data_IF_166581570216
#
_entry.id   IF_166581570216
#
_cell.length_a   1.000
_cell.length_b   1.000
_cell.length_c   1.000
_cell.angle_alpha   90.00
_cell.angle_beta   90.00
_cell.angle_gamma   90.00
#
_symmetry.space_group_name_H-M   'P 1'
#
loop_
_entity.id
_entity.type
_entity.pdbx_description
1 polymer ?
#
# COMPACT_ATOMS: atom_id res chain seq x y z
N UNK A 1 0.98 16.92 22.29
CA UNK A 1 2.11 16.31 21.13
C UNK A 1 1.25 15.07 20.05
N UNK A 2 1.03 15.28 19.08
CA UNK A 2 -0.32 14.06 18.13
C UNK A 2 0.37 13.31 18.06
N UNK A 3 -0.63 12.12 18.72
CA UNK A 3 -0.34 10.71 19.08
C UNK A 3 -0.77 9.91 18.16
N UNK A 4 -0.05 9.36 17.32
CA UNK A 4 -0.30 8.13 16.83
C UNK A 4 -1.77 7.06 17.22
N UNK A 5 -2.60 6.52 16.49
CA UNK A 5 -3.92 6.08 17.05
C UNK A 5 -4.14 5.01 15.66
N UNK A 6 -4.71 4.67 15.84
CA UNK A 6 -5.76 4.00 15.21
C UNK A 6 -7.14 4.04 16.11
N UNK A 7 -7.55 4.14 14.76
CA UNK A 7 -9.32 4.52 14.99
C UNK A 7 -10.11 3.27 14.44
N UNK A 8 -10.98 3.06 15.08
CA UNK A 8 -11.86 1.60 15.45
C UNK A 8 -12.32 0.92 13.86
N UNK A 9 -12.60 2.00 13.06
CA UNK A 9 -12.62 1.97 11.87
C UNK A 9 -11.77 1.72 10.76
N UNK A 10 -10.50 1.87 11.23
CA UNK A 10 -9.49 1.73 10.37
C UNK A 10 -8.56 0.24 11.26
N UNK A 11 -9.39 -0.75 11.90
CA UNK A 11 -9.02 -1.54 11.80
C UNK A 11 -8.99 -2.93 10.57
N UNK A 12 -7.86 -3.17 9.82
CA UNK A 12 -7.97 -4.09 8.66
C UNK A 12 -8.57 -5.26 8.62
N UNK A 13 -9.71 -5.41 7.79
CA UNK A 13 -10.51 -6.34 7.92
C UNK A 13 -10.24 -7.16 6.88
N UNK A 14 -9.53 -6.94 5.74
CA UNK A 14 -9.20 -7.66 4.36
C UNK A 14 -8.68 -9.43 5.16
N UNK A 15 -8.87 -10.29 4.35
CA UNK A 15 -8.33 -11.56 4.12
C UNK A 15 -6.48 -11.34 3.89
N UNK A 16 -6.00 -12.30 4.79
CA UNK A 16 -4.35 -12.02 4.44
C UNK A 16 -3.79 -13.65 5.52
N UNK A 17 -2.36 -13.75 5.68
CA UNK A 17 -1.59 -15.10 6.18
C UNK A 17 -1.98 -14.35 7.88
N UNK A 18 -1.51 -13.31 8.13
CA UNK A 18 -1.35 -13.08 9.61
C UNK A 18 -2.64 -13.20 10.56
N UNK A 19 -2.90 -12.96 11.69
CA UNK A 19 -3.98 -13.15 12.83
C UNK A 19 -4.70 -11.37 12.57
N UNK A 20 -5.90 -12.04 13.10
CA UNK A 20 -6.57 -9.93 13.52
C UNK A 20 -5.77 -9.85 14.64
N UNK A 21 -5.49 -8.17 14.49
CA UNK A 21 -4.82 -8.01 15.60
C UNK A 21 -5.96 -6.56 16.66
N UNK A 22 -6.19 -7.00 17.56
CA UNK A 22 -6.44 -5.97 18.63
C UNK A 22 -6.05 -4.36 18.01
N UNK A 23 -6.75 -3.32 18.52
CA UNK A 23 -5.97 -1.94 18.65
C UNK A 23 -4.72 -2.00 19.61
N UNK A 24 -4.55 -2.37 21.06
CA UNK A 24 -3.52 -2.53 21.74
C UNK A 24 -2.27 -3.71 20.91
N UNK A 25 -3.15 -4.56 20.57
CA UNK A 25 -1.60 -5.28 20.04
C UNK A 25 -0.44 -4.80 18.34
N UNK A 26 -1.89 -4.18 17.99
CA UNK A 26 -1.19 -3.25 16.79
C UNK A 26 -0.70 -2.01 16.84
N UNK A 27 -0.57 -1.39 18.21
CA UNK A 27 -0.06 0.28 18.28
C UNK A 27 0.95 -0.84 19.07
N UNK A 28 0.97 -1.87 19.99
CA UNK A 28 2.13 -2.09 20.56
C UNK A 28 3.08 -2.69 19.09
N UNK A 29 3.15 -3.78 18.58
CA UNK A 29 4.06 -4.66 17.48
C UNK A 29 4.47 -3.31 16.21
N UNK A 30 3.39 -1.88 16.51
CA UNK A 30 3.88 -0.37 15.10
C UNK A 30 4.62 0.14 16.29
N UNK A 31 4.57 0.74 17.29
CA UNK A 31 5.38 1.41 17.91
C UNK A 31 7.15 1.15 18.81
N UNK A 32 6.76 -0.26 18.74
CA UNK A 32 8.23 -0.89 19.51
C UNK A 32 9.41 -1.29 18.34
N UNK A 33 10.39 -0.29 18.32
CA UNK A 33 11.81 -0.83 17.36
C UNK A 33 11.88 -2.02 17.41
N UNK A 34 11.74 -2.54 18.48
CA UNK A 34 12.44 -4.29 19.02
C UNK A 34 11.88 -5.00 17.68
N UNK A 35 10.15 -4.85 18.47
CA UNK A 35 9.52 -5.73 17.76
C UNK A 35 9.34 -5.59 16.40
N UNK A 36 9.29 -4.28 15.68
CA UNK A 36 10.09 -3.84 14.40
C UNK A 36 10.96 -4.27 13.56
N UNK A 37 12.03 -4.13 14.23
CA UNK A 37 13.76 -4.32 13.72
C UNK A 37 13.45 -6.08 13.54
N UNK A 38 12.93 -7.23 14.46
CA UNK A 38 12.78 -8.15 14.16
C UNK A 38 11.78 -9.08 13.69
N UNK A 39 10.27 -7.86 13.04
CA UNK A 39 9.53 -8.33 12.06
C UNK A 39 9.41 -8.81 10.93
N UNK A 40 9.01 -10.12 10.73
CA UNK A 40 9.21 -11.11 9.65
C UNK A 40 7.64 -10.11 9.01
N UNK A 41 8.05 -9.81 7.38
CA UNK A 41 7.06 -9.49 6.65
C UNK A 41 6.71 -10.72 6.09
N UNK A 42 5.06 -10.49 5.50
CA UNK A 42 4.85 -11.57 4.79
C UNK A 42 4.45 -10.80 3.39
N UNK A 43 4.87 -12.00 2.12
CA UNK A 43 4.53 -11.36 0.59
C UNK A 43 3.38 -10.37 0.36
N UNK A 44 3.02 -9.35 0.36
CA UNK A 44 2.05 -9.00 -0.15
C UNK A 44 0.93 -9.37 -1.46
N UNK A 45 -0.10 -9.65 -1.39
CA UNK A 45 -1.27 -10.28 -1.84
C UNK A 45 -1.39 -9.11 -2.89
N UNK A 46 -1.48 -9.96 -4.39
CA UNK A 46 -1.58 -9.48 -5.55
C UNK A 46 -2.54 -8.99 -6.51
N UNK A 47 -3.34 -8.50 -6.66
CA UNK A 47 -4.72 -8.78 -7.85
C UNK A 47 -4.81 -7.73 -9.08
N UNK A 48 -5.63 -7.85 -9.53
CA UNK A 48 -5.81 -6.97 -10.33
C UNK A 48 -7.06 -6.11 -10.54
N UNK A 49 -6.83 -5.02 -10.41
CA UNK A 49 -8.27 -4.07 -10.70
C UNK A 49 -8.75 -3.98 -11.67
N UNK A 50 -10.26 -4.03 -12.18
CA UNK A 50 -10.46 -4.05 -14.13
C UNK A 50 -11.48 -2.93 -14.02
N UNK A 51 -10.59 -1.34 -15.08
CA UNK A 51 -11.46 -0.59 -15.72
C UNK A 51 -11.86 -0.84 -16.78
N UNK A 52 -13.13 -0.76 -16.87
CA UNK A 52 -13.39 -0.38 -18.56
C UNK A 52 -13.70 1.13 -19.28
N UNK A 53 -12.71 1.66 -19.93
CA UNK A 53 -12.42 3.27 -20.26
C UNK A 53 -13.52 3.70 -20.88
N UNK A 54 -14.10 5.00 -20.48
CA UNK A 54 -15.08 5.81 -21.05
C UNK A 54 -14.73 5.63 -22.80
N UNK A 55 -15.38 4.97 -23.68
CA UNK A 55 -15.81 5.32 -24.81
C UNK A 55 -17.23 5.44 -25.52
N UNK A 56 -16.83 6.43 -26.94
CA UNK A 56 -17.94 6.94 -27.62
C UNK A 56 -19.15 5.97 -27.47
N UNK A 57 -20.70 6.47 -27.99
CA UNK A 57 -21.25 5.41 -27.95
C UNK A 57 -20.98 4.66 -29.59
N UNK A 58 -21.50 3.22 -28.52
CA UNK A 58 -21.32 2.46 -30.06
C UNK A 58 -19.83 1.80 -29.85
N UNK A 59 -18.86 2.59 -29.38
CA UNK A 59 -17.60 1.85 -29.08
C UNK A 59 -17.63 1.28 -27.57
N UNK A 60 -16.65 -0.17 -28.12
CA UNK A 60 -15.97 -0.54 -26.59
C UNK A 60 -14.93 0.24 -26.15
N UNK A 61 -15.16 0.47 -24.57
CA UNK A 61 -13.66 1.04 -23.97
C UNK A 61 -12.78 0.23 -23.55
N UNK A 62 -11.14 0.80 -24.08
CA UNK A 62 -9.97 -0.12 -23.42
C UNK A 62 -10.22 -0.95 -22.24
N UNK A 63 -10.12 -1.89 -21.56
CA UNK A 63 -9.54 -2.82 -20.28
C UNK A 63 -8.24 -2.26 -19.88
N UNK A 64 -8.46 -1.52 -19.03
CA UNK A 64 -6.86 -1.05 -18.18
C UNK A 64 -6.88 -2.14 -16.63
N UNK A 65 -6.22 -2.68 -16.86
CA UNK A 65 -5.95 -3.63 -15.51
C UNK A 65 -4.64 -2.60 -14.28
N UNK A 66 -5.26 -2.68 -13.53
CA UNK A 66 -4.46 -1.89 -12.29
C UNK A 66 -4.21 -2.66 -11.43
N UNK A 67 -2.34 -3.47 -11.23
CA UNK A 67 -2.18 -4.48 -10.27
C UNK A 67 -2.09 -3.47 -8.44
N UNK A 68 -2.68 -4.13 -7.77
CA UNK A 68 -3.24 -4.06 -6.71
C UNK A 68 -2.21 -4.99 -5.66
N UNK A 69 -1.24 -4.04 -4.56
CA UNK A 69 -0.32 -4.69 -3.93
C UNK A 69 -0.94 -4.47 -2.58
N UNK A 70 -1.14 -5.42 -1.47
CA UNK A 70 -1.45 -5.02 -0.25
C UNK A 70 -0.95 -5.91 0.69
N UNK A 71 -0.05 -5.60 1.95
CA UNK A 71 0.38 -6.45 2.81
C UNK A 71 -0.20 -6.86 3.83
N UNK A 72 0.30 -7.49 4.88
CA UNK A 72 -0.71 -8.34 5.64
C UNK A 72 -1.07 -7.26 7.02
N UNK A 73 -1.75 -7.53 7.92
CA UNK A 73 -2.65 -6.34 8.52
C UNK A 73 -1.32 -5.95 9.87
N UNK A 74 -0.89 -6.91 10.15
CA UNK A 74 0.37 -6.48 11.19
C UNK A 74 1.76 -5.33 10.52
N UNK A 75 1.70 -5.82 9.49
CA UNK A 75 2.59 -4.84 8.34
C UNK A 75 2.06 -3.38 7.65
N UNK A 76 1.12 -3.42 7.63
CA UNK A 76 0.21 -2.32 7.49
C UNK A 76 0.12 -1.62 8.27
N UNK A 77 -0.38 -1.66 9.84
CA UNK A 77 -0.08 -0.72 10.95
C UNK A 77 1.52 -0.46 11.44
N UNK A 78 2.13 -1.09 10.67
CA UNK A 78 4.07 -0.73 11.04
C UNK A 78 4.16 0.36 10.12
N UNK A 79 3.53 0.22 8.97
CA UNK A 79 4.05 0.79 7.27
C UNK A 79 3.00 2.26 7.92
N UNK A 80 2.02 1.96 8.71
CA UNK A 80 1.01 3.41 9.09
C UNK A 80 1.97 4.47 10.05
N UNK A 81 2.33 3.61 10.87
CA UNK A 81 3.29 4.24 12.21
C UNK A 81 4.56 5.31 11.67
N UNK A 82 5.33 4.19 11.42
CA UNK A 82 6.75 4.82 10.60
C UNK A 82 5.94 5.92 9.29
N UNK A 83 5.19 5.97 8.76
CA UNK A 83 4.49 6.97 7.76
C UNK A 83 4.34 8.26 8.90
N UNK A 84 3.49 7.69 9.93
CA UNK A 84 3.57 9.17 10.91
C UNK A 84 4.91 9.54 11.81
N UNK A 85 5.36 9.19 11.69
CA UNK A 85 7.16 9.26 12.59
C UNK A 85 7.71 10.32 11.17
N UNK A 86 7.72 9.91 9.93
CA UNK A 86 8.43 10.38 8.88
C UNK A 86 7.55 11.73 8.66
N UNK A 87 6.37 11.84 8.40
CA UNK A 87 5.44 12.71 7.94
C UNK A 87 5.84 14.13 8.80
N UNK A 88 5.77 14.07 10.27
CA UNK A 88 6.48 14.91 11.25
C UNK A 88 7.70 15.53 10.86
N UNK A 89 8.60 14.54 10.50
CA UNK A 89 10.01 15.36 10.30
C UNK A 89 9.57 15.67 8.85
N UNK A 90 8.90 15.40 7.95
CA UNK A 90 9.31 15.77 5.96
C UNK A 90 8.87 17.04 6.27
N UNK A 91 7.53 17.22 7.14
CA UNK A 91 6.74 18.75 6.91
C UNK A 91 7.89 19.89 8.01
N UNK A 92 8.79 19.57 8.87
CA UNK A 92 9.78 20.34 9.10
C UNK A 92 10.74 20.37 8.33
N UNK A 93 11.09 19.80 7.10
CA UNK A 93 12.22 19.79 6.53
C UNK A 93 11.69 20.65 5.57
N UNK A 94 9.86 20.38 4.55
CA UNK A 94 9.62 21.03 3.86
C UNK A 94 9.50 22.75 4.29
N UNK A 95 9.84 23.26 5.36
CA UNK A 95 8.83 24.13 6.33
C UNK A 95 10.40 24.46 6.54
N UNK A 96 11.72 24.23 6.59
CA UNK A 96 13.27 25.08 6.48
C UNK A 96 13.48 25.17 4.77
N UNK A 97 13.47 24.39 4.33
CA UNK A 97 13.40 24.90 2.71
C UNK A 97 12.67 25.73 2.01
N UNK A 98 11.69 26.13 2.69
CA UNK A 98 10.54 27.13 2.07
C UNK A 98 9.90 26.59 0.92
N UNK A 99 9.43 25.17 0.84
CA UNK A 99 8.86 24.45 0.39
C UNK A 99 7.33 23.59 0.03
N UNK A 100 6.74 24.18 1.37
CA UNK A 100 5.69 23.87 1.95
C UNK A 100 4.12 24.30 1.43
N UNK A 101 4.36 25.01 0.50
CA UNK A 101 3.55 25.40 -0.17
C UNK A 101 3.37 24.88 -1.84
N UNK A 102 4.41 24.44 -2.18
CA UNK A 102 5.01 23.60 -3.49
C UNK A 102 4.60 22.08 -3.37
N UNK A 103 4.61 21.68 -2.37
CA UNK A 103 4.68 20.07 -2.62
C UNK A 103 3.41 19.56 -2.05
N UNK A 104 2.60 19.16 -2.70
CA UNK A 104 1.03 19.03 -2.28
C UNK A 104 0.45 17.57 -1.82
N UNK A 105 1.29 16.79 -2.59
CA UNK A 105 0.84 14.72 -2.84
C UNK A 105 1.14 14.38 -1.50
N UNK A 106 0.50 13.32 -1.19
CA UNK A 106 0.44 12.50 0.19
C UNK A 106 0.87 12.88 1.67
N UNK A 107 0.65 14.39 1.54
CA UNK A 107 0.08 15.26 2.94
C UNK A 107 -1.34 16.05 3.47
N UNK A 108 -1.17 15.74 4.62
CA UNK A 108 -2.17 16.74 5.01
C UNK A 108 -2.36 18.37 5.22
N UNK A 109 -3.00 18.85 4.17
CA UNK A 109 -2.89 20.50 4.21
C UNK A 109 -4.23 20.75 4.52
N UNK A 110 -4.18 21.54 5.02
CA UNK A 110 -5.66 22.40 5.60
C UNK A 110 -5.93 23.85 4.97
N UNK A 111 -7.09 23.97 4.76
CA UNK A 111 -7.77 25.24 4.51
C UNK A 111 -8.06 26.27 5.57
N UNK A 112 -8.56 27.19 5.62
CA UNK A 112 -8.79 28.12 6.24
C UNK A 112 -9.60 28.15 7.49
N UNK A 113 -10.57 26.91 7.15
CA UNK A 113 -11.59 26.74 8.00
C UNK A 113 -11.35 25.52 8.84
N UNK A 114 -9.97 24.92 8.57
CA UNK A 114 -8.97 23.98 9.84
C UNK A 114 -10.15 22.46 9.22
N UNK A 115 -10.30 22.16 7.62
CA UNK A 115 -10.68 21.28 7.27
C UNK A 115 -9.62 20.53 6.21
N UNK A 116 -9.50 19.52 5.62
CA UNK A 116 -8.37 19.16 4.87
C UNK A 116 -8.57 19.68 3.20
N UNK A 117 -7.69 19.72 2.69
CA UNK A 117 -7.63 20.55 1.15
C UNK A 117 -7.92 19.09 0.14
N UNK A 118 -8.51 19.11 -0.72
CA UNK A 118 -8.55 18.14 -1.58
C UNK A 118 -8.09 18.55 -3.33
N UNK A 119 -8.34 17.76 -3.93
CA UNK A 119 -7.49 17.57 -5.57
C UNK A 119 -8.33 18.68 -6.00
N UNK A 120 -9.43 19.26 -6.07
CA UNK A 120 -10.16 20.76 -6.20
C UNK A 120 -9.77 21.41 -5.89
N UNK A 121 -9.53 21.83 -4.51
CA UNK A 121 -8.88 23.29 -3.95
C UNK A 121 -7.51 23.25 -4.19
N UNK A 122 -6.97 22.41 -4.65
CA UNK A 122 -5.70 22.33 -5.40
C UNK A 122 -5.72 22.90 -6.93
N UNK A 123 -6.54 22.37 -7.32
CA UNK A 123 -6.64 22.71 -9.10
C UNK A 123 -6.96 24.39 -9.08
N UNK A 124 -7.86 24.88 -8.26
CA UNK A 124 -8.49 26.20 -7.91
C UNK A 124 -7.20 27.07 -7.80
N UNK A 125 -6.40 26.92 -6.67
CA UNK A 125 -5.04 27.27 -6.45
C UNK A 125 -4.04 28.10 -7.44
N UNK A 126 -4.33 26.58 -8.57
CA UNK A 126 -3.10 26.71 -9.41
C UNK A 126 -4.08 27.40 -10.61
N UNK A 127 -5.10 27.74 -10.62
CA UNK A 127 -5.45 28.48 -11.72
C UNK A 127 -5.63 30.34 -11.08
N UNK A 128 -6.19 30.22 -9.85
CA UNK A 128 -5.87 31.76 -9.47
C UNK A 128 -4.64 32.22 -9.32
N UNK A 129 -3.50 31.29 -8.94
CA UNK A 129 -1.71 31.84 -9.44
C UNK A 129 -2.08 31.94 -10.84
N UNK A 130 -2.19 31.27 -11.82
CA UNK A 130 -1.82 31.48 -13.34
C UNK A 130 -2.78 32.70 -13.13
N UNK A 131 -3.71 33.08 -13.30
CA UNK A 131 -4.89 34.10 -13.69
C UNK A 131 -4.32 35.66 -12.91
N UNK A 132 -3.68 35.46 -11.72
CA UNK A 132 -2.90 36.62 -11.04
C UNK A 132 -1.35 36.80 -11.55
N UNK A 133 -0.71 35.70 -11.96
CA UNK A 133 0.82 35.95 -12.99
C UNK A 133 0.38 36.65 -14.46
N UNK A 134 -0.90 36.41 -15.14
CA UNK A 134 -1.29 37.23 -15.74
C UNK A 134 -0.16 36.37 -17.15
N UNK A 135 0.55 37.01 -17.98
CA UNK A 135 1.26 36.53 -19.12
C UNK A 135 2.34 35.79 -18.50
N UNK A 136 1.99 34.14 -18.57
CA UNK A 136 2.99 33.15 -17.76
C UNK A 136 2.58 32.05 -19.00
N UNK A 137 4.09 31.18 -18.84
CA UNK A 137 3.86 29.80 -19.43
C UNK A 137 3.66 28.92 -18.34
N UNK A 138 2.22 27.67 -18.47
CA UNK A 138 2.39 26.80 -17.72
C UNK A 138 3.35 25.01 -18.89
N UNK A 139 4.43 24.97 -17.56
CA UNK A 139 4.84 23.60 -18.25
C UNK A 139 4.13 22.58 -17.15
N UNK A 140 3.39 21.03 -18.02
CA UNK A 140 2.67 20.33 -17.17
C UNK A 140 4.07 19.01 -17.55
N UNK A 141 4.66 18.55 -16.58
CA UNK A 141 5.19 17.34 -16.87
C UNK A 141 4.49 15.78 -16.07
N UNK A 142 4.85 14.83 -16.82
CA UNK A 142 4.49 13.50 -16.51
C UNK A 142 5.51 12.19 -16.19
N UNK A 143 5.55 11.94 -15.20
CA UNK A 143 6.71 10.29 -15.34
C UNK A 143 5.85 9.60 -15.23
N UNK A 144 6.44 8.66 -15.73
CA UNK A 144 6.22 7.48 -16.17
C UNK A 144 6.89 6.36 -15.21
N UNK A 145 6.18 5.63 -14.74
CA UNK A 145 6.54 4.36 -13.77
C UNK A 145 7.27 4.62 -12.35
N UNK A 146 6.91 5.89 -11.77
CA UNK A 146 7.68 6.74 -10.64
C UNK A 146 8.03 5.46 -9.47
N UNK A 147 7.42 5.08 -9.31
CA UNK A 147 7.67 3.90 -8.47
C UNK A 147 8.39 2.53 -8.60
N UNK A 148 8.09 2.16 -9.78
CA UNK A 148 9.02 1.28 -10.47
C UNK A 148 10.82 1.19 -11.26
N UNK A 149 10.40 2.84 -10.97
CA UNK A 149 12.12 3.64 -11.34
C UNK A 149 12.66 4.16 -10.29
N UNK A 150 12.03 4.11 -9.18
CA UNK A 150 12.74 4.97 -7.84
C UNK A 150 14.13 4.03 -7.03
N UNK A 151 15.28 5.16 -7.51
CA UNK A 151 16.62 4.55 -7.31
C UNK A 151 16.43 4.16 -5.55
N UNK A 152 16.41 3.37 -4.88
CA UNK A 152 16.60 2.75 -3.68
C UNK A 152 17.28 3.28 -2.87
N UNK A 153 18.83 4.10 -3.01
CA UNK A 153 20.31 4.17 -2.30
C UNK A 153 19.54 5.79 -2.38
N UNK A 154 19.67 6.57 -3.19
CA UNK A 154 18.88 7.57 -3.01
C UNK A 154 17.86 7.75 -2.24
N UNK A 155 16.84 6.89 -2.26
CA UNK A 155 15.64 6.60 -1.13
C UNK A 155 15.71 6.45 0.55
N UNK A 156 17.00 5.85 0.33
CA UNK A 156 17.71 5.84 1.71
C UNK A 156 18.30 6.52 2.20
N UNK A 157 19.25 7.38 1.51
CA UNK A 157 19.72 8.54 1.96
C UNK A 157 19.19 9.33 2.29
N UNK A 158 17.58 9.98 1.38
CA UNK A 158 16.88 11.09 1.60
C UNK A 158 16.07 10.39 3.24
N UNK A 159 15.91 9.35 3.46
CA UNK A 159 15.35 8.87 4.53
C UNK A 159 16.11 8.78 5.60
N UNK A 160 17.43 8.68 6.01
CA UNK A 160 18.96 9.30 6.45
C UNK A 160 19.06 10.21 6.47
N UNK A 161 18.74 11.49 6.23
CA UNK A 161 18.85 12.85 5.75
C UNK A 161 17.79 13.27 6.80
N UNK A 162 16.36 12.61 6.20
CA UNK A 162 15.49 13.88 6.77
C UNK A 162 14.86 13.51 8.68
N UNK A 163 15.91 12.03 8.93
CA UNK A 163 16.35 11.48 10.59
C UNK A 163 17.49 12.23 11.06
N UNK A 164 18.53 12.38 10.41
CA UNK A 164 19.76 13.63 10.83
C UNK A 164 20.64 12.39 11.51
N UNK A 165 20.43 11.25 10.68
CA UNK A 165 21.58 9.81 10.99
C UNK A 165 22.01 10.01 9.70
N UNK A 166 23.38 8.68 10.20
CA UNK A 166 24.62 8.66 8.86
C UNK A 166 23.88 7.11 8.57
N UNK A 167 22.86 6.56 9.38
CA UNK A 167 22.67 5.06 9.16
C UNK A 167 21.23 5.36 9.64
N UNK A 168 20.45 4.44 8.84
CA UNK A 168 19.07 3.83 9.13
C UNK A 168 19.57 3.19 10.30
N UNK A 169 18.33 3.70 11.55
CA UNK A 169 17.70 2.46 12.59
C UNK A 169 17.43 1.24 12.39
N UNK A 170 17.86 0.22 12.97
CA UNK A 170 17.39 -1.08 12.55
C UNK A 170 15.84 -1.37 12.27
N UNK A 171 14.84 -0.87 12.96
CA UNK A 171 13.62 -1.00 12.69
C UNK A 171 13.38 0.09 11.20
N UNK A 172 13.77 0.98 11.24
CA UNK A 172 13.87 2.05 10.48
C UNK A 172 13.98 0.85 8.87
N UNK A 173 15.04 0.61 8.69
CA UNK A 173 16.20 -0.36 7.70
C UNK A 173 15.07 -1.40 7.67
N UNK A 174 14.34 -2.11 8.44
CA UNK A 174 13.42 -3.63 8.03
C UNK A 174 12.62 -2.87 7.09
N UNK A 175 11.59 -1.40 7.82
CA UNK A 175 10.58 -1.02 6.72
C UNK A 175 10.92 -0.65 5.79
N UNK A 176 11.76 -0.37 5.30
CA UNK A 176 12.74 0.24 4.21
C UNK A 176 12.90 -0.93 3.17
N UNK A 177 13.42 -2.07 4.19
CA UNK A 177 13.69 -2.89 3.20
C UNK A 177 12.15 -3.94 2.43
N UNK A 178 11.47 -3.95 3.69
CA UNK A 178 10.22 -4.18 3.37
C UNK A 178 9.46 -3.29 2.69
N UNK A 179 9.42 -2.60 1.94
CA UNK A 179 9.37 -1.73 0.80
C UNK A 179 9.45 -1.71 -0.26
N UNK A 180 11.19 -1.71 -0.38
CA UNK A 180 11.52 -1.83 -1.22
C UNK A 180 12.59 -3.20 -1.84
N UNK A 181 12.13 -4.19 -1.39
CA UNK A 181 12.77 -5.96 -1.54
C UNK A 181 11.37 -6.66 -0.79
N UNK A 182 10.26 -6.49 -1.32
CA UNK A 182 9.10 -6.96 -0.84
C UNK A 182 9.27 -8.20 -1.84
N UNK A 183 8.51 -9.24 -1.66
CA UNK A 183 7.49 -10.87 -2.32
C UNK A 183 6.44 -10.46 -2.81
N UNK A 184 5.67 -10.91 -3.78
CA UNK A 184 4.12 -11.00 -3.87
C UNK A 184 3.96 -12.43 -4.54
N UNK A 185 2.64 -12.31 -4.28
CA UNK A 185 1.60 -13.78 -4.52
C UNK A 185 0.35 -13.27 -4.96
N UNK A 186 0.03 -13.77 -5.80
CA UNK A 186 -1.17 -13.78 -6.29
C UNK A 186 -2.66 -14.29 -5.40
N UNK A 187 -3.11 -13.38 -5.47
CA UNK A 187 -4.05 -13.48 -4.45
C UNK A 187 -5.49 -14.52 -4.74
N UNK A 188 -5.75 -14.93 -6.44
CA UNK A 188 -6.59 -15.93 -6.61
C UNK A 188 -5.08 -17.50 -6.46
N UNK A 189 -4.29 -17.37 -7.04
CA UNK A 189 -3.22 -18.77 -7.04
C UNK A 189 -3.28 -19.33 -5.16
N UNK A 190 -3.18 -18.23 -4.24
CA UNK A 190 -3.05 -18.64 -2.66
C UNK A 190 -4.85 -19.00 -2.19
N UNK A 191 -5.99 -18.39 -2.62
CA UNK A 191 -7.05 -19.10 -2.73
C UNK A 191 -7.17 -20.68 -3.57
N UNK A 192 -6.58 -20.83 -4.49
CA UNK A 192 -6.54 -22.02 -5.26
C UNK A 192 -5.79 -23.19 -4.24
N UNK A 193 -4.70 -22.34 -3.99
CA UNK A 193 -4.29 -23.48 -2.91
C UNK A 193 -3.95 -23.65 -1.66
N UNK A 194 -5.39 -22.99 -1.03
CA UNK A 194 -5.77 -23.40 0.29
C UNK A 194 -7.16 -23.65 -0.14
N UNK A 195 -7.72 -24.06 -1.24
CA UNK A 195 -9.23 -24.55 -1.34
C UNK A 195 -10.36 -23.47 -0.87
N UNK A 196 -10.12 -22.22 -1.06
CA UNK A 196 -11.25 -21.48 -1.16
C UNK A 196 -11.69 -20.86 -2.47
N UNK A 197 -10.96 -21.61 -3.46
CA UNK A 197 -11.22 -20.97 -5.42
C UNK A 197 -10.86 -22.62 -5.91
N UNK A 198 -11.56 -22.53 -6.77
CA UNK A 198 -12.09 -23.85 -7.68
C UNK A 198 -12.75 -24.07 -8.47
N UNK A 199 -13.22 -25.09 -9.04
CA UNK A 199 -14.22 -25.55 -10.09
C UNK A 199 -16.22 -24.96 -9.25
N UNK A 200 -16.61 -24.89 -10.04
CA UNK A 200 -18.00 -24.51 -9.34
C UNK A 200 -19.06 -25.37 -10.35
N UNK A 201 -20.20 -25.89 -10.00
CA UNK A 201 -21.43 -27.09 -11.10
C UNK A 201 -21.55 -25.57 -11.73
N UNK A 202 -21.65 -26.36 -12.77
CA UNK A 202 -21.63 -25.35 -14.68
C UNK A 202 -23.23 -24.69 -14.11
N UNK A 203 -23.64 -23.55 -14.54
CA UNK A 203 -24.60 -22.67 -14.51
C UNK A 203 -25.75 -23.56 -15.51
N UNK A 204 -26.90 -23.40 -15.80
CA UNK A 204 -27.79 -23.91 -17.00
C UNK A 204 -26.92 -23.76 -18.32
N UNK A 205 -25.96 -22.90 -18.10
CA UNK A 205 -25.49 -23.05 -20.12
C UNK A 205 -24.08 -24.07 -19.47
N UNK A 206 -23.99 -24.84 -19.15
CA UNK A 206 -22.97 -25.90 -19.35
C UNK A 206 -21.51 -25.75 -19.13
N UNK A 207 -21.14 -24.53 -19.23
CA UNK A 207 -19.70 -23.75 -19.42
C UNK A 207 -19.07 -24.52 -17.94
N UNK A 208 -17.82 -25.21 -17.09
CA UNK A 208 -17.19 -25.08 -16.18
C UNK A 208 -16.79 -23.48 -15.83
N UNK A 209 -17.33 -23.04 -14.74
CA UNK A 209 -16.76 -22.01 -14.30
C UNK A 209 -15.98 -22.47 -13.10
N UNK A 210 -14.53 -21.66 -12.88
CA UNK A 210 -13.65 -21.49 -11.46
C UNK A 210 -14.23 -20.06 -11.08
N UNK A 211 -14.37 -20.30 -9.45
CA UNK A 211 -14.51 -19.42 -8.52
C UNK A 211 -14.80 -19.39 -7.00
N UNK A 212 -15.11 -18.77 -5.90
CA UNK A 212 -15.09 -18.73 -4.67
C UNK A 212 -15.67 -19.80 -4.42
N UNK A 213 -15.07 -20.85 -3.25
CA UNK A 213 -15.88 -22.04 -3.20
C UNK A 213 -16.44 -21.69 -1.93
N UNK A 214 -16.18 -20.59 -0.89
CA UNK A 214 -16.28 -19.93 0.09
C UNK A 214 -16.91 -18.30 -0.30
N UNK A 215 -18.20 -18.23 0.77
CA UNK A 215 -19.08 -16.66 0.40
C UNK A 215 -17.89 -15.95 1.21
N UNK A 216 -17.50 -14.42 0.36
CA UNK A 216 -16.85 -13.05 1.22
C UNK A 216 -17.19 -13.03 2.55
N UNK A 217 -18.41 -13.39 3.16
CA UNK A 217 -18.36 -13.12 4.67
C UNK A 217 -18.27 -14.23 5.34
N UNK A 218 -17.80 -15.67 4.85
CA UNK A 218 -17.48 -16.77 5.55
C UNK A 218 -16.10 -17.04 5.32
N UNK A 219 -15.12 -16.06 4.23
CA UNK A 219 -14.50 -15.94 3.58
C UNK A 219 -13.40 -15.76 5.34
N UNK A 220 -12.11 -16.42 5.97
CA UNK A 220 -11.70 -16.49 6.96
C UNK A 220 -10.55 -15.41 6.96
N UNK A 221 -10.38 -14.67 8.07
CA UNK A 221 -10.01 -13.24 7.85
C UNK A 221 -8.17 -13.96 7.96
N UNK A 222 -7.91 -14.79 8.58
CA UNK A 222 -6.31 -15.36 8.66
C UNK A 222 -6.82 -16.29 7.93
N UNK A 223 -6.03 -16.44 6.70
CA UNK A 223 -5.89 -17.70 5.42
C UNK A 223 -6.02 -19.16 6.09
N UNK A 224 -4.52 -18.90 6.25
CA UNK A 224 -4.06 -20.34 7.43
C UNK A 224 -3.17 -19.99 8.30
N UNK A 225 -2.75 -21.02 8.94
CA UNK A 225 -1.70 -21.05 9.83
C UNK A 225 -0.41 -20.72 9.43
N UNK A 226 0.84 -20.44 10.30
CA UNK A 226 2.04 -19.87 9.72
C UNK A 226 2.80 -21.48 9.35
N UNK A 227 2.41 -22.67 9.61
CA UNK A 227 2.46 -24.03 9.31
C UNK A 227 2.13 -23.90 7.69
N UNK A 228 1.25 -23.66 7.67
CA UNK A 228 0.16 -23.78 6.31
C UNK A 228 0.71 -23.13 5.20
N UNK A 229 1.46 -21.71 5.82
CA UNK A 229 1.90 -20.87 4.47
C UNK A 229 3.36 -21.17 4.69
N UNK A 230 4.15 -21.81 5.33
CA UNK A 230 5.09 -22.23 4.92
C UNK A 230 4.91 -23.87 3.88
N UNK A 231 4.36 -24.47 3.86
CA UNK A 231 4.23 -26.04 3.36
C UNK A 231 3.51 -25.12 1.67
N UNK A 232 2.30 -24.79 1.66
CA UNK A 232 1.36 -24.65 0.71
C UNK A 232 1.86 -23.15 -0.15
N UNK A 233 2.34 -22.04 0.46
CA UNK A 233 2.42 -21.00 0.04
C UNK A 233 4.40 -20.58 -0.11
N UNK A 234 5.30 -20.60 0.83
CA UNK A 234 6.28 -20.25 0.65
C UNK A 234 7.32 -21.50 0.26
N UNK A 235 6.73 -22.67 -0.17
CA UNK A 235 7.70 -24.16 -0.73
C UNK A 235 8.16 -24.17 0.27
N UNK A 236 7.89 -24.91 1.64
CA UNK A 236 8.69 -25.41 2.48
C UNK A 236 8.18 -26.88 2.49
N UNK A 237 7.55 -27.09 1.05
CA UNK A 237 6.85 -29.14 1.32
C UNK A 237 7.00 -29.60 -0.42
N UNK A 238 6.71 -30.60 -0.83
CA UNK A 238 6.52 -30.62 -2.19
C UNK A 238 5.78 -29.58 -2.94
N UNK A 239 5.39 -28.58 -2.62
CA UNK A 239 4.55 -27.48 -3.35
C UNK A 239 5.76 -26.72 -4.32
N UNK A 240 5.77 -26.08 -5.22
CA UNK A 240 6.55 -25.23 -5.97
C UNK A 240 6.34 -23.91 -5.68
N UNK A 241 7.24 -23.15 -5.00
CA UNK A 241 7.03 -21.94 -4.29
C UNK A 241 6.42 -20.73 -5.38
N UNK A 242 5.36 -19.93 -4.95
CA UNK A 242 4.87 -18.89 -5.78
C UNK A 242 4.95 -17.38 -5.31
N UNK A 243 5.68 -16.84 -4.76
CA UNK A 243 6.39 -16.03 -4.06
C UNK A 243 7.29 -15.67 -5.52
N UNK A 244 7.31 -14.25 -6.34
CA UNK A 244 8.13 -13.41 -6.90
C UNK A 244 8.31 -12.59 -5.96
N UNK A 245 9.56 -11.79 -6.08
CA UNK A 245 10.12 -10.98 -6.07
C UNK A 245 9.74 -9.81 -7.33
N UNK A 246 9.70 -8.88 -6.18
CA UNK A 246 9.59 -7.28 -7.16
C UNK A 246 11.19 -7.28 -7.56
N UNK A 247 11.12 -6.89 -9.13
CA UNK A 247 11.94 -6.01 -8.91
C UNK A 247 12.35 -4.51 -8.76
#
# INVERSE_FOLDING_TARGET
>A
MDTWKIASENLKRYPHFDAQLSIAAATKLATDPKAVASHTFYPFLLYSDRWTRFAPLGKQGDVKLRPIRYSARGDAYIFSYYRHVLSRAYEAALASNALSDSILAYRRIMDEDGKGKCNIHFARDAFDTISKLGNCCVVALDISGFFESLDHDRLKAAWCELLGVKKLPEDHFRVFRAITRYTVVEKQAVYERLGYFGPKPSSKSGKPSSGYLVSYKDMPKQLCSGLEFRQKIAGGGTARRVLSMSI
#
